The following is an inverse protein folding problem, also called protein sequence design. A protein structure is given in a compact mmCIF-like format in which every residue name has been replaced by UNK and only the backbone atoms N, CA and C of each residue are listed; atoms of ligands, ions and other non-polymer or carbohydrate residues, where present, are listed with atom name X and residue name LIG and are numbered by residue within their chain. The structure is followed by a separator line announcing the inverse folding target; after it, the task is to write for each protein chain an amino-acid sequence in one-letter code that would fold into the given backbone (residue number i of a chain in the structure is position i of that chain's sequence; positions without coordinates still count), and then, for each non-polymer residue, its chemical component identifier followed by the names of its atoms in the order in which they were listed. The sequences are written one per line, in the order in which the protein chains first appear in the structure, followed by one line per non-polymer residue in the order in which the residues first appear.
data_IF_875236234117
#
_entry.id   IF_875236234117
#
_cell.length_a   1.000
_cell.length_b   1.000
_cell.length_c   1.000
_cell.angle_alpha   90.00
_cell.angle_beta   90.00
_cell.angle_gamma   90.00
#
_symmetry.space_group_name_H-M   'P 1'
#
loop_
_entity.id
_entity.type
_entity.pdbx_description
1 polymer ?
#
# COMPACT_ATOMS: atom_id res chain seq x y z
N UNK A 1 -17.86 -0.08 -21.66
CA UNK A 1 -19.28 0.31 -21.11
C UNK A 1 -19.52 0.81 -19.94
N UNK A 2 -18.94 0.03 -18.81
CA UNK A 2 -19.13 -0.08 -17.34
C UNK A 2 -18.64 1.60 -16.39
N UNK A 3 -17.43 1.79 -17.29
CA UNK A 3 -17.52 2.91 -16.72
C UNK A 3 -17.73 4.29 -17.66
N UNK A 4 -18.18 4.44 -18.59
CA UNK A 4 -19.57 5.23 -19.02
C UNK A 4 -20.53 4.96 -18.64
N UNK A 5 -21.25 3.98 -18.02
CA UNK A 5 -22.72 4.14 -17.16
C UNK A 5 -22.23 4.57 -15.83
N UNK A 6 -21.28 4.62 -14.99
CA UNK A 6 -20.89 5.16 -13.59
C UNK A 6 -20.86 6.60 -13.88
N UNK A 7 -20.33 7.15 -14.89
CA UNK A 7 -19.87 8.64 -15.78
C UNK A 7 -21.56 9.19 -15.69
N UNK A 8 -22.46 8.13 -15.86
CA UNK A 8 -23.65 9.09 -16.21
C UNK A 8 -24.28 8.04 -14.45
N UNK A 9 -23.96 7.89 -13.61
CA UNK A 9 -24.89 8.39 -12.77
C UNK A 9 -25.25 7.27 -11.92
N UNK A 10 -24.35 5.44 -13.22
CA UNK A 10 -25.67 4.69 -12.35
C UNK A 10 -24.34 3.89 -11.09
N UNK A 11 -25.08 3.03 -10.54
CA UNK A 11 -24.21 2.08 -9.66
C UNK A 11 -24.02 0.82 -10.47
N UNK A 12 -22.53 0.92 -10.64
CA UNK A 12 -21.96 -0.53 -11.76
C UNK A 12 -21.08 -1.27 -10.32
N UNK A 13 -21.66 -2.60 -10.56
CA UNK A 13 -20.61 -3.41 -9.64
C UNK A 13 -20.37 -4.16 -11.17
N UNK A 14 -19.08 -4.24 -10.74
CA UNK A 14 -18.22 -5.80 -11.61
C UNK A 14 -17.09 -6.19 -10.84
N UNK A 15 -16.71 -7.29 -11.73
CA UNK A 15 -15.68 -8.91 -10.61
C UNK A 15 -14.28 -8.45 -11.83
N UNK A 16 -13.60 -8.82 -10.89
CA UNK A 16 -12.28 -8.91 -11.62
C UNK A 16 -11.15 -10.03 -10.91
N UNK A 17 -10.66 -10.81 -11.80
CA UNK A 17 -9.14 -11.31 -11.27
C UNK A 17 -8.04 -10.68 -10.88
N UNK A 18 -7.76 -10.36 -9.51
CA UNK A 18 -6.75 -9.33 -9.10
C UNK A 18 -6.60 -10.41 -7.41
N UNK A 19 -5.27 -9.70 -7.14
CA UNK A 19 -5.04 -10.04 -5.71
C UNK A 19 -5.23 -9.22 -4.66
N UNK A 20 -4.75 -7.99 -5.30
CA UNK A 20 -4.92 -6.70 -4.49
C UNK A 20 -5.73 -5.41 -5.42
N UNK A 21 -5.82 -4.38 -4.62
CA UNK A 21 -6.83 -3.14 -4.97
C UNK A 21 -5.34 -2.49 -5.71
N UNK A 22 -3.87 -2.09 -5.90
CA UNK A 22 -3.73 -2.04 -7.23
C UNK A 22 -3.47 -2.55 -8.17
N UNK A 23 -3.02 -3.57 -7.92
CA UNK A 23 -3.45 -4.43 -9.00
C UNK A 23 -5.10 -4.91 -9.95
N UNK A 24 -5.76 -4.46 -9.34
CA UNK A 24 -6.87 -3.88 -9.56
C UNK A 24 -7.45 -2.90 -10.29
N UNK A 25 -6.64 -1.35 -9.60
CA UNK A 25 -6.92 -0.13 -10.70
C UNK A 25 -6.30 -0.72 -11.98
N UNK A 26 -4.36 -1.17 -11.77
CA UNK A 26 -4.12 -1.57 -12.84
C UNK A 26 -4.57 -2.46 -13.84
N UNK A 27 -5.28 -3.31 -13.29
CA UNK A 27 -6.13 -4.39 -14.41
C UNK A 27 -7.16 -3.59 -15.18
N UNK A 28 -7.98 -2.57 -14.35
CA UNK A 28 -8.80 -1.93 -14.60
C UNK A 28 -8.45 -1.40 -15.92
N UNK A 29 -7.35 -0.16 -15.84
CA UNK A 29 -6.69 0.25 -16.76
C UNK A 29 -6.33 0.08 -17.90
N UNK A 30 -5.12 -1.54 -17.64
CA UNK A 30 -4.61 -2.03 -18.87
C UNK A 30 -5.73 -2.57 -19.74
N UNK A 31 -7.16 -2.60 -19.78
CA UNK A 31 -7.71 -3.17 -20.91
C UNK A 31 -7.76 -1.97 -21.72
N UNK A 32 -7.61 -1.07 -21.81
CA UNK A 32 -7.41 -0.02 -22.62
C UNK A 32 -5.91 0.26 -23.41
N UNK A 33 -6.32 0.64 -24.33
CA UNK A 33 -5.06 1.17 -25.13
C UNK A 33 -3.86 1.76 -24.61
N UNK A 34 -2.68 1.99 -24.72
CA UNK A 34 -2.04 2.47 -24.00
C UNK A 34 -2.04 4.16 -23.78
N UNK A 35 -2.12 4.79 -24.84
CA UNK A 35 -2.92 6.51 -25.55
C UNK A 35 -4.07 6.60 -24.62
N UNK A 36 -5.01 5.53 -24.57
CA UNK A 36 -6.17 5.85 -23.24
C UNK A 36 -6.13 6.10 -21.92
N UNK A 37 -4.98 5.64 -21.71
CA UNK A 37 -4.65 5.27 -20.27
C UNK A 37 -4.63 6.10 -19.23
N UNK A 38 -4.00 7.16 -19.80
CA UNK A 38 -4.27 8.53 -18.84
C UNK A 38 -5.69 9.11 -18.70
N UNK A 39 -6.30 9.21 -19.81
CA UNK A 39 -7.74 9.97 -19.68
C UNK A 39 -8.39 8.86 -18.86
N UNK A 40 -8.41 7.04 -18.88
CA UNK A 40 -8.98 5.96 -18.43
C UNK A 40 -9.00 6.35 -16.63
N UNK A 41 -7.45 6.35 -16.41
CA UNK A 41 -7.36 6.92 -14.84
C UNK A 41 -8.09 8.02 -14.24
N UNK A 42 -8.17 8.83 -15.50
CA UNK A 42 -8.98 10.35 -14.07
C UNK A 42 -10.36 9.84 -14.09
N UNK A 43 -10.88 8.91 -15.10
CA UNK A 43 -12.46 8.82 -15.12
C UNK A 43 -12.62 7.77 -13.94
N UNK A 44 -11.52 6.92 -13.80
CA UNK A 44 -11.75 5.70 -12.89
C UNK A 44 -11.10 6.89 -11.27
N UNK A 45 -10.47 7.34 -11.52
CA UNK A 45 -10.28 7.62 -10.11
C UNK A 45 -11.74 8.88 -9.59
N UNK A 46 -12.32 9.13 -10.57
CA UNK A 46 -13.71 10.33 -10.21
C UNK A 46 -14.71 9.30 -9.65
N UNK A 47 -14.60 8.31 -10.41
CA UNK A 47 -15.90 7.45 -10.78
C UNK A 47 -16.15 6.24 -9.76
N UNK A 48 -14.86 5.39 -9.52
CA UNK A 48 -14.57 4.33 -8.57
C UNK A 48 -14.78 4.53 -7.28
N UNK A 49 -15.95 3.82 -6.63
CA UNK A 49 -15.67 4.20 -5.14
C UNK A 49 -15.32 3.22 -4.15
N UNK A 50 -14.92 2.05 -4.23
CA UNK A 50 -14.13 1.06 -3.56
C UNK A 50 -13.51 -0.11 -4.47
N UNK A 51 -12.98 -0.73 -3.44
CA UNK A 51 -12.57 -2.01 -4.20
C UNK A 51 -12.74 -2.80 -2.99
N UNK A 52 -13.09 -4.43 -3.23
CA UNK A 52 -12.84 -5.64 -2.43
C UNK A 52 -12.42 -6.59 -2.73
N UNK A 53 -11.20 -6.87 -2.07
CA UNK A 53 -10.38 -8.07 -2.77
C UNK A 53 -10.56 -9.25 -1.94
N UNK A 54 -10.27 -10.45 -2.08
CA UNK A 54 -10.75 -11.41 -1.22
C UNK A 54 -9.75 -12.96 -1.28
N UNK A 55 -9.60 -13.53 -0.32
CA UNK A 55 -8.37 -14.48 -0.40
C UNK A 55 -9.59 -15.77 1.00
N UNK A 56 -9.42 -17.06 0.64
CA UNK A 56 -10.42 -17.72 0.92
C UNK A 56 -9.32 -18.64 1.76
N UNK A 57 -9.57 -18.64 2.77
CA UNK A 57 -8.22 -19.43 3.66
C UNK A 57 -8.82 -20.95 4.41
N UNK A 58 -7.90 -21.60 4.60
CA UNK A 58 -8.33 -23.24 5.46
C UNK A 58 -8.73 -22.12 7.10
N UNK A 59 -9.65 -22.93 7.58
CA UNK A 59 -9.96 -22.73 8.81
C UNK A 59 -9.25 -23.73 9.78
N UNK A 60 -8.78 -23.27 10.94
CA UNK A 60 -8.12 -24.57 12.47
C UNK A 60 -9.34 -25.61 12.89
N UNK A 61 -10.39 -25.11 12.71
CA UNK A 61 -11.28 -26.32 12.84
C UNK A 61 -11.45 -27.17 11.79
N UNK A 62 -10.89 -26.75 9.99
CA UNK A 62 -10.98 -28.20 9.38
C UNK A 62 -11.98 -27.81 8.56
N UNK A 63 -13.22 -27.11 9.08
CA UNK A 63 -14.43 -27.13 8.46
C UNK A 63 -14.76 -25.54 7.67
N UNK A 64 -14.33 -25.97 6.05
CA UNK A 64 -14.96 -24.67 5.30
C UNK A 64 -13.73 -24.00 5.68
N UNK A 65 -14.04 -22.48 5.05
CA UNK A 65 -12.84 -21.50 4.75
C UNK A 65 -13.06 -20.19 5.43
N UNK A 66 -12.28 -19.26 5.65
CA UNK A 66 -12.59 -18.16 6.26
C UNK A 66 -12.36 -17.20 5.29
N UNK A 67 -12.87 -15.98 5.08
CA UNK A 67 -12.61 -15.39 4.23
C UNK A 67 -11.54 -13.93 4.97
N UNK A 68 -10.50 -13.68 4.21
CA UNK A 68 -9.84 -12.40 4.34
C UNK A 68 -9.87 -11.93 3.24
N UNK A 69 -10.13 -10.14 4.05
CA UNK A 69 -10.37 -9.64 2.60
C UNK A 69 -9.60 -8.17 2.65
N UNK A 70 -9.39 -7.32 1.52
CA UNK A 70 -8.89 -6.39 1.63
C UNK A 70 -10.02 -5.12 0.66
N UNK A 71 -9.98 -3.87 1.74
CA UNK A 71 -11.40 -2.88 1.77
C UNK A 71 -10.73 -1.89 1.30
N UNK A 72 -10.90 -0.91 -0.03
CA UNK A 72 -10.42 0.29 0.31
C UNK A 72 -12.12 0.98 -0.59
N UNK A 73 -12.13 2.13 0.50
CA UNK A 73 -12.92 3.19 -0.07
C UNK A 73 -12.16 4.64 -1.07
N UNK A 74 -12.66 4.86 -1.75
CA UNK A 74 -11.99 5.57 -2.52
C UNK A 74 -12.35 7.10 -2.05
N UNK A 75 -10.91 7.43 -1.05
CA UNK A 75 -11.07 8.99 -0.83
C UNK A 75 -10.46 9.85 -2.00
N UNK A 76 -10.26 11.24 -1.12
CA UNK A 76 -8.76 12.07 -1.87
C UNK A 76 -7.89 11.54 -2.24
N UNK A 77 -7.45 11.18 -1.15
CA UNK A 77 -5.64 10.40 -1.37
C UNK A 77 -5.92 9.32 -2.00
N UNK A 78 -6.70 7.90 -2.44
CA UNK A 78 -7.00 7.38 -3.49
C UNK A 78 -6.88 7.90 -4.42
N UNK A 79 -7.76 8.73 -5.12
CA UNK A 79 -8.27 9.30 -6.38
C UNK A 79 -6.36 9.98 -6.69
N UNK A 80 -5.66 10.70 -5.85
CA UNK A 80 -4.64 10.70 -6.39
C UNK A 80 -3.32 9.81 -6.94
N UNK A 81 -3.35 8.83 -5.99
CA UNK A 81 -3.01 7.36 -6.41
C UNK A 81 -3.60 6.67 -7.28
N UNK A 82 -4.78 6.98 -8.15
CA UNK A 82 -5.28 6.51 -9.06
C UNK A 82 -4.98 6.62 -10.03
N UNK A 83 -4.75 8.34 -10.05
CA UNK A 83 -4.06 9.32 -11.40
C UNK A 83 -2.63 9.07 -11.46
N UNK A 84 -1.89 8.74 -10.38
CA UNK A 84 -0.30 8.77 -10.98
C UNK A 84 0.38 7.31 -10.97
N UNK A 85 0.28 6.57 -12.11
CA UNK A 85 0.78 5.25 -11.98
C UNK A 85 1.80 4.89 -11.57
N UNK A 86 2.95 5.64 -11.36
CA UNK A 86 4.08 5.77 -10.66
C UNK A 86 3.71 5.54 -9.16
N UNK A 87 2.73 5.71 -8.42
CA UNK A 87 2.33 5.81 -7.16
C UNK A 87 1.07 4.99 -6.84
N UNK A 88 0.72 4.37 -7.48
CA UNK A 88 -0.52 3.11 -7.33
C UNK A 88 0.09 2.12 -6.56
N UNK A 89 1.46 1.71 -6.04
CA UNK A 89 2.02 0.81 -5.66
C UNK A 89 1.46 1.58 -3.89
N UNK A 90 1.49 2.51 -3.57
CA UNK A 90 1.39 3.25 -2.30
C UNK A 90 -0.32 3.00 -1.80
N UNK A 91 -1.03 2.41 -2.39
CA UNK A 91 -2.18 1.80 -2.31
C UNK A 91 -2.29 1.32 -0.85
N UNK A 92 -1.53 0.27 -0.94
CA UNK A 92 -1.33 -0.45 0.71
C UNK A 92 -1.16 0.38 1.95
N UNK A 93 -0.03 1.31 1.58
CA UNK A 93 0.17 1.90 3.12
C UNK A 93 -0.62 2.97 2.88
N UNK A 94 -1.43 3.49 2.21
CA UNK A 94 -2.79 4.09 2.89
C UNK A 94 -3.73 3.13 3.40
N UNK A 95 -4.48 2.27 2.81
CA UNK A 95 -5.22 1.33 3.42
C UNK A 95 -4.86 1.39 5.17
N UNK A 96 -3.82 0.82 5.22
CA UNK A 96 -3.08 0.48 6.48
C UNK A 96 -3.33 1.72 7.82
N UNK A 97 -3.13 3.12 7.04
CA UNK A 97 -3.30 3.94 7.66
C UNK A 97 -4.20 4.46 8.05
N UNK A 98 -5.29 4.36 7.28
CA UNK A 98 -6.56 4.62 7.20
C UNK A 98 -7.84 4.02 7.88
N UNK A 99 -7.58 2.90 8.49
CA UNK A 99 -8.40 1.94 8.70
C UNK A 99 -9.31 2.48 9.75
N UNK A 100 -9.13 3.37 11.26
CA UNK A 100 -9.86 3.94 11.68
C UNK A 100 -11.02 5.09 11.29
N UNK A 101 -10.32 6.22 10.17
CA UNK A 101 -11.24 7.22 9.68
C UNK A 101 -12.21 6.47 8.12
N UNK A 102 -11.87 5.76 7.84
CA UNK A 102 -12.40 5.03 6.43
C UNK A 102 -13.29 3.52 6.39
N UNK A 103 -12.54 2.56 7.37
CA UNK A 103 -12.73 1.61 7.68
C UNK A 103 -12.35 0.80 6.70
N UNK A 104 -11.04 1.42 6.14
CA UNK A 104 -10.13 0.75 4.92
C UNK A 104 -9.54 -0.97 6.23
N UNK A 105 -9.11 -1.71 4.73
CA UNK A 105 -8.22 -2.48 5.95
C UNK A 105 -7.89 -3.36 5.06
N UNK A 106 -6.25 -3.21 4.92
CA UNK A 106 -5.39 -4.10 4.21
C UNK A 106 -5.32 -5.49 4.33
N UNK A 107 -4.85 -6.76 3.71
CA UNK A 107 -4.95 -8.33 4.04
C UNK A 107 -3.94 -8.27 5.11
N UNK A 108 -3.10 -8.06 5.13
CA UNK A 108 -2.32 -7.88 6.78
C UNK A 108 -2.81 -7.46 7.75
N UNK A 109 -3.37 -6.39 7.83
CA UNK A 109 -4.60 -6.58 9.35
C UNK A 109 -5.59 -7.63 9.05
N UNK A 110 -6.49 -7.50 8.77
CA UNK A 110 -7.07 -9.03 8.64
C UNK A 110 -6.67 -10.16 8.83
N UNK A 111 -5.61 -10.86 8.44
CA UNK A 111 -4.96 -11.79 8.84
C UNK A 111 -4.63 -11.70 10.02
N UNK A 112 -3.97 -10.54 10.57
CA UNK A 112 -3.50 -10.41 12.18
C UNK A 112 -5.02 -10.79 13.16
N UNK A 113 -6.00 -10.30 12.25
CA UNK A 113 -7.37 -10.02 13.22
C UNK A 113 -7.72 -11.91 13.48
N UNK A 114 -7.70 -12.52 12.30
CA UNK A 114 -8.51 -13.74 11.95
C UNK A 114 -7.47 -14.93 13.03
N UNK A 115 -6.14 -14.30 13.03
CA UNK A 115 -5.18 -15.13 13.88
C UNK A 115 -5.57 -14.63 15.07
N UNK A 116 -5.69 -13.92 15.39
CA UNK A 116 -5.79 -13.63 17.34
C UNK A 116 -6.98 -13.80 17.25
N UNK A 117 -8.17 -14.38 16.68
CA UNK A 117 -9.63 -14.31 16.89
C UNK A 117 -9.40 -15.96 17.09
N UNK A 118 -8.47 -17.16 16.69
CA UNK A 118 -8.65 -18.27 16.68
C UNK A 118 -8.73 -19.06 15.12
N UNK A 119 -9.42 -18.16 13.95
CA UNK A 119 -10.16 -18.62 13.32
C UNK A 119 -8.96 -19.14 11.97
N UNK A 120 -7.85 -18.36 11.92
CA UNK A 120 -6.79 -19.26 10.97
C UNK A 120 -5.25 -19.64 12.12
N UNK A 121 -4.46 -20.82 11.65
CA UNK A 121 -3.13 -20.59 11.99
C UNK A 121 -2.37 -19.69 11.73
N UNK A 122 -1.05 -19.86 12.51
CA UNK A 122 -0.40 -18.61 12.28
C UNK A 122 0.30 -19.00 10.53
N UNK A 123 0.40 -20.42 10.25
CA UNK A 123 1.31 -21.04 9.14
C UNK A 123 0.33 -20.51 7.93
N UNK A 124 -1.05 -20.12 8.49
CA UNK A 124 -2.05 -20.44 7.34
C UNK A 124 -1.61 -18.21 7.07
N UNK A 125 -2.05 -17.68 8.04
CA UNK A 125 -1.76 -16.11 8.11
C UNK A 125 -0.58 -15.90 7.32
N UNK A 126 0.67 -16.39 7.65
CA UNK A 126 2.12 -15.82 7.50
C UNK A 126 2.14 -16.60 5.35
N UNK A 127 1.22 -17.78 5.50
CA UNK A 127 1.41 -17.83 3.70
C UNK A 127 0.43 -17.12 3.19
N UNK A 128 -0.10 -16.76 3.74
CA UNK A 128 -1.22 -15.43 3.04
C UNK A 128 -0.91 -14.02 2.89
N UNK A 129 0.04 -14.08 3.94
CA UNK A 129 0.65 -12.24 3.56
C UNK A 129 1.22 -11.91 3.12
N UNK A 130 1.21 -10.40 2.91
CA UNK A 130 1.96 -10.02 1.74
C UNK A 130 3.73 -10.38 1.30
N UNK A 131 4.22 -9.92 2.55
CA UNK A 131 5.38 -10.81 3.11
C UNK A 131 5.67 -10.81 4.74
N UNK A 132 5.71 -12.44 4.53
CA UNK A 132 5.57 -13.47 5.33
C UNK A 132 6.52 -13.09 6.34
N UNK A 133 7.45 -12.34 6.62
CA UNK A 133 8.67 -11.93 7.49
C UNK A 133 8.13 -10.81 7.85
N UNK A 134 7.49 -9.81 7.54
CA UNK A 134 7.19 -8.59 7.47
C UNK A 134 5.87 -8.34 8.55
N UNK A 135 5.10 -9.99 8.19
CA UNK A 135 3.82 -9.79 9.08
C UNK A 135 4.07 -10.66 10.47
N UNK A 136 4.97 -11.17 10.47
CA UNK A 136 5.38 -12.27 11.68
C UNK A 136 6.11 -11.24 12.41
N UNK A 137 7.43 -10.19 11.96
CA UNK A 137 7.52 -9.16 12.95
C UNK A 137 6.19 -8.53 13.56
N UNK A 138 5.78 -7.77 12.83
CA UNK A 138 4.60 -6.62 12.88
C UNK A 138 3.44 -7.63 14.58
N UNK A 139 3.08 -8.87 14.08
CA UNK A 139 2.82 -10.04 15.34
C UNK A 139 3.42 -9.74 16.30
N UNK A 140 4.99 -9.93 16.74
CA UNK A 140 5.46 -9.96 17.63
C UNK A 140 6.01 -8.36 18.44
N UNK A 141 5.56 -7.53 17.73
CA UNK A 141 6.06 -6.52 18.21
C UNK A 141 4.49 -5.71 18.33
N UNK A 142 3.45 -6.02 17.93
CA UNK A 142 2.05 -5.13 18.18
C UNK A 142 1.59 -6.36 19.73
N UNK A 143 2.32 -6.96 19.77
CA UNK A 143 1.62 -7.20 21.51
C UNK A 143 2.15 -6.19 22.51
N UNK A 144 3.56 -5.73 22.27
CA UNK A 144 3.85 -4.70 23.35
C UNK A 144 3.56 -3.21 23.24
N UNK A 145 1.76 -3.01 23.29
CA UNK A 145 1.01 -2.08 23.47
C UNK A 145 1.92 -0.71 22.69
N UNK A 146 1.20 0.33 21.95
CA UNK A 146 1.45 0.66 21.92
C UNK A 146 2.25 1.80 20.26
N UNK A 147 1.01 2.65 19.70
CA UNK A 147 1.76 3.28 18.40
C UNK A 147 3.32 2.98 17.75
N UNK A 148 3.21 2.35 17.03
CA UNK A 148 4.85 2.20 15.92
C UNK A 148 4.33 3.78 14.88
N UNK A 149 5.12 4.59 15.17
CA UNK A 149 5.66 5.70 14.29
C UNK A 149 6.85 5.58 14.29
N UNK A 150 7.24 4.80 13.15
CA UNK A 150 8.90 4.74 12.60
C UNK A 150 9.29 6.56 11.99
N UNK A 151 9.68 6.77 12.73
CA UNK A 151 10.32 7.87 12.11
C UNK A 151 11.81 6.86 11.81
N UNK A 152 11.89 7.26 10.14
CA UNK A 152 12.97 6.30 10.35
C UNK A 152 14.08 7.40 9.81
N UNK A 153 14.68 8.47 10.69
CA UNK A 153 15.47 9.49 10.78
C UNK A 153 16.80 8.92 10.73
N UNK A 154 16.87 8.19 9.43
CA UNK A 154 18.65 8.08 9.06
C UNK A 154 19.31 9.92 10.00
N UNK A 155 20.40 10.17 10.10
CA UNK A 155 21.06 11.04 10.34
C UNK A 155 21.96 11.16 9.30
N UNK A 156 21.78 12.02 8.39
CA UNK A 156 22.54 12.41 7.30
C UNK A 156 24.09 12.43 7.73
N UNK A 157 24.62 11.84 7.12
CA UNK A 157 26.14 12.44 7.50
C UNK A 157 26.91 13.50 7.29
N UNK A 158 26.94 14.44 8.67
CA UNK A 158 27.52 15.79 8.36
C UNK A 158 28.84 15.57 7.68
N UNK A 159 29.14 16.38 6.69
CA UNK A 159 29.40 16.89 5.43
C UNK A 159 30.72 17.46 6.54
N UNK A 160 31.73 16.64 6.49
CA UNK A 160 32.77 17.32 6.65
C UNK A 160 33.59 18.27 5.90
N UNK A 161 33.70 19.30 6.31
CA UNK A 161 34.56 21.00 5.74
C UNK A 161 35.81 20.35 5.38
N UNK A 162 36.57 20.26 5.42
CA UNK A 162 38.15 20.06 4.66
C UNK A 162 38.51 21.83 4.89
N UNK A 163 39.06 22.02 6.13
CA UNK A 163 39.78 23.04 6.14
C UNK A 163 40.67 23.62 5.44
N UNK A 164 40.79 24.58 4.57
CA UNK A 164 41.81 25.00 4.04
C UNK A 164 43.24 25.36 4.98
N UNK A 165 43.95 24.48 4.34
CA UNK A 165 45.40 24.38 4.46
C UNK A 165 45.62 26.20 3.97
N UNK A 166 46.91 26.84 5.32
CA UNK A 166 47.22 28.42 5.04
C UNK A 166 48.10 28.04 4.01
N UNK A 167 48.39 28.93 2.92
CA UNK A 167 49.60 29.09 2.06
C UNK A 167 50.26 29.77 2.90
N UNK A 168 51.57 29.15 2.84
CA UNK A 168 52.82 30.06 3.21
C UNK A 168 53.41 30.69 2.14
N UNK A 169 53.92 31.95 3.01
CA UNK A 169 54.59 32.95 1.98
C UNK A 169 55.81 32.81 1.01
N UNK A 170 55.72 33.00 -0.55
CA UNK A 170 57.16 32.58 -1.01
C UNK A 170 58.47 33.55 0.08
N UNK A 171 59.56 33.07 0.32
CA UNK A 171 60.41 34.13 0.58
C UNK A 171 61.15 34.24 -0.65
N UNK A 172 61.76 35.49 -0.58
CA UNK A 172 62.56 36.29 -0.96
C UNK A 172 64.04 35.99 -0.99
N UNK A 173 64.27 35.42 -2.37
CA UNK A 173 65.47 35.59 -2.30
C UNK A 173 66.49 37.04 -3.36
N UNK A 174 67.32 37.15 -2.57
CA UNK A 174 68.49 38.24 -3.21
C UNK A 174 69.61 37.86 -3.85
N UNK A 175 69.52 38.85 -4.90
CA UNK A 175 70.75 38.59 -6.49
C UNK A 175 70.95 37.74 -6.98
#
# INVERSE_FOLDING_TARGET
IALKAAETGHMVFSTVHTTDAAKTIGRLVGVFPAEEQEGVRLRLSDNLKGSISQRLLPRIDGKGRAVAAEIMVVTKSVQELIKDPMRTGQVKDLLEKSRDQYGMQSFDQHLTQLYREGVITLDVAKAAASNPSDFERALNFGDSGGGFSVQDDEPEPAFVQDDEKPEEPAGDEPE
#
